data_IF_004610666275
#
_entry.id   IF_004610666275
#
_cell.length_a   1.000
_cell.length_b   1.000
_cell.length_c   1.000
_cell.angle_alpha   90.00
_cell.angle_beta   90.00
_cell.angle_gamma   90.00
#
_symmetry.space_group_name_H-M   'P 1'
#
loop_
_entity.id
_entity.type
_entity.pdbx_description
1 polymer ?
#
# COMPACT_ATOMS: atom_id res chain seq x y z
N UNK A 1 -3.85 21.40 -18.83
CA UNK A 1 -5.12 21.33 -18.11
C UNK A 1 -4.39 20.13 -17.41
N UNK A 2 -4.19 18.65 -18.24
CA UNK A 2 -3.66 17.72 -17.54
C UNK A 2 -2.30 17.72 -16.42
N UNK A 3 -1.69 18.59 -16.40
CA UNK A 3 -0.67 19.28 -15.77
C UNK A 3 -1.57 19.37 -14.47
N UNK A 4 -2.41 19.97 -14.86
CA UNK A 4 -3.04 21.04 -13.46
C UNK A 4 -4.26 20.25 -12.44
N UNK A 5 -4.53 19.46 -13.27
CA UNK A 5 -5.19 18.25 -12.59
C UNK A 5 -4.47 17.37 -11.55
N UNK A 6 -3.05 16.86 -12.25
CA UNK A 6 -2.26 16.08 -11.39
C UNK A 6 -1.69 16.64 -9.99
N UNK A 7 -1.10 18.39 -10.42
CA UNK A 7 -1.27 19.08 -9.82
C UNK A 7 -1.95 19.38 -8.05
N UNK A 8 -3.39 19.72 -8.95
CA UNK A 8 -4.51 19.92 -8.15
C UNK A 8 -4.95 18.31 -6.96
N UNK A 9 -4.41 17.39 -7.60
CA UNK A 9 -4.58 15.76 -7.10
C UNK A 9 -3.51 15.61 -5.88
N UNK A 10 -2.45 15.99 -6.22
CA UNK A 10 -1.08 15.89 -5.17
C UNK A 10 -1.02 16.76 -3.72
N UNK A 11 -1.77 18.27 -4.53
CA UNK A 11 -1.89 19.11 -3.47
C UNK A 11 -2.93 18.87 -2.38
N UNK A 12 -4.24 17.87 -2.91
CA UNK A 12 -5.39 17.94 -2.14
C UNK A 12 -4.58 16.53 -1.23
N UNK A 13 -3.68 15.36 -1.44
CA UNK A 13 -3.03 14.46 -0.78
C UNK A 13 -2.10 15.35 0.35
N UNK A 14 -1.46 16.16 0.25
CA UNK A 14 -1.17 16.88 1.12
C UNK A 14 -1.48 17.60 2.15
N UNK A 15 -2.63 17.91 1.75
CA UNK A 15 -3.16 18.79 2.68
C UNK A 15 -4.23 17.98 3.97
N UNK A 16 -4.10 16.59 3.33
CA UNK A 16 -4.69 15.70 4.50
C UNK A 16 -4.20 15.45 5.69
N UNK A 17 -2.83 16.20 5.72
CA UNK A 17 -0.96 15.61 6.31
C UNK A 17 -1.21 16.63 7.37
N UNK A 18 -2.00 17.36 7.65
CA UNK A 18 -1.63 18.60 8.49
C UNK A 18 -1.39 20.60 8.14
N UNK A 19 -1.92 20.89 9.69
CA UNK A 19 -2.40 22.13 9.65
C UNK A 19 -1.10 23.22 9.57
N UNK A 20 -0.50 23.25 8.27
CA UNK A 20 0.50 24.31 8.11
C UNK A 20 0.60 25.72 7.81
N UNK A 21 0.71 26.74 8.54
CA UNK A 21 0.33 27.99 8.03
C UNK A 21 0.88 28.89 6.95
N UNK A 22 1.97 27.43 6.20
CA UNK A 22 2.66 28.02 4.88
C UNK A 22 1.75 27.57 3.81
N UNK A 23 1.00 26.49 3.84
CA UNK A 23 0.24 26.19 3.15
C UNK A 23 -0.65 27.20 2.61
N UNK A 24 -1.07 27.90 3.16
CA UNK A 24 -2.15 29.32 3.01
C UNK A 24 -1.65 30.22 1.74
N UNK A 25 0.14 30.59 1.97
CA UNK A 25 0.47 31.64 1.30
C UNK A 25 1.12 30.54 -0.19
N UNK A 26 1.34 29.20 -0.25
CA UNK A 26 1.21 28.13 -1.47
C UNK A 26 -0.16 28.28 -1.92
N UNK A 27 -0.95 28.48 -1.26
CA UNK A 27 -2.42 28.37 -1.75
C UNK A 27 -2.66 29.43 -2.90
N UNK A 28 -2.85 30.62 -2.17
CA UNK A 28 -2.64 32.25 -3.15
C UNK A 28 -1.82 31.52 -4.28
N UNK A 29 -0.63 31.61 -4.37
CA UNK A 29 0.35 31.37 -5.40
C UNK A 29 -0.35 30.86 -6.64
N UNK A 30 -0.53 29.46 -5.89
CA UNK A 30 -0.96 28.61 -6.97
C UNK A 30 -2.51 29.26 -7.60
N UNK A 31 -3.06 29.58 -6.97
CA UNK A 31 -4.84 30.10 -7.28
C UNK A 31 -4.49 31.13 -8.30
N UNK A 32 -3.34 32.37 -7.95
CA UNK A 32 -3.32 33.34 -8.86
C UNK A 32 -2.74 32.85 -10.36
N UNK A 33 -1.65 31.77 -10.17
CA UNK A 33 -1.16 31.41 -11.38
C UNK A 33 -2.11 30.38 -12.51
N UNK A 34 -3.26 29.81 -11.72
CA UNK A 34 -4.54 29.07 -12.24
C UNK A 34 -5.13 30.35 -12.93
N UNK A 35 -5.54 31.38 -12.27
CA UNK A 35 -6.54 32.68 -12.41
C UNK A 35 -5.92 33.16 -14.13
N UNK A 36 -4.56 33.38 -13.83
CA UNK A 36 -3.68 33.69 -15.01
C UNK A 36 -3.62 33.32 -16.36
N UNK A 37 -3.43 31.86 -15.87
CA UNK A 37 -3.58 30.83 -17.10
C UNK A 37 -4.97 30.86 -18.46
N UNK A 38 -6.16 30.68 -16.78
CA UNK A 38 -7.28 30.88 -17.52
C UNK A 38 -7.53 32.61 -18.55
N UNK A 39 -7.20 33.63 -18.31
CA UNK A 39 -7.39 34.62 -18.25
C UNK A 39 -6.94 34.86 -19.32
N UNK A 40 -5.42 34.38 -19.94
CA UNK A 40 -4.48 34.57 -21.15
C UNK A 40 -4.83 33.60 -22.02
N UNK A 41 -5.55 32.33 -21.83
CA UNK A 41 -6.35 31.36 -23.12
C UNK A 41 -7.70 32.17 -23.51
N UNK A 42 -8.28 33.34 -22.74
CA UNK A 42 -9.38 33.72 -23.05
C UNK A 42 -9.21 35.08 -23.93
N UNK A 43 -7.79 35.64 -23.36
CA UNK A 43 -7.00 36.53 -25.06
C UNK A 43 -7.04 36.08 -25.75
N UNK A 44 -6.18 34.77 -26.36
CA UNK A 44 -6.02 34.07 -27.52
C UNK A 44 -6.73 33.46 -28.16
N UNK A 45 -8.52 33.23 -27.84
CA UNK A 45 -9.41 32.99 -28.45
C UNK A 45 -10.24 34.39 -28.92
N UNK A 46 -10.47 35.66 -28.40
CA UNK A 46 -10.46 36.48 -29.29
C UNK A 46 -9.96 37.10 -30.23
N UNK A 47 -8.67 36.62 -30.54
CA UNK A 47 -7.97 36.80 -32.01
C UNK A 47 -7.94 35.91 -32.96
N UNK A 48 -8.67 34.73 -32.59
CA UNK A 48 -8.63 33.90 -33.94
C UNK A 48 -10.19 34.16 -34.51
N UNK A 49 -10.22 35.14 -34.88
CA UNK A 49 -11.53 35.21 -35.93
C UNK A 49 -11.26 35.15 -37.27
N UNK A 50 -10.89 34.07 -37.79
CA UNK A 50 -11.01 33.00 -39.35
C UNK A 50 -11.21 31.49 -38.96
N UNK A 51 -12.13 31.47 -39.75
CA UNK A 51 -12.51 29.89 -39.77
C UNK A 51 -13.38 29.14 -38.85
N UNK A 52 -14.55 28.94 -39.41
CA UNK A 52 -15.76 27.39 -38.74
C UNK A 52 -16.91 28.29 -38.38
N UNK A 53 -17.72 28.40 -38.41
CA UNK A 53 -19.14 28.11 -38.15
C UNK A 53 -18.95 26.49 -38.40
N UNK A 54 -19.46 25.76 -37.20
CA UNK A 54 -19.79 24.41 -37.38
C UNK A 54 -19.43 23.81 -36.09
N UNK A 55 -18.86 24.15 -34.94
CA UNK A 55 -18.39 23.68 -33.50
C UNK A 55 -19.58 24.26 -32.30
N UNK A 56 -19.78 25.13 -32.85
CA UNK A 56 -20.45 25.96 -31.77
C UNK A 56 -21.78 25.72 -30.79
N UNK A 57 -22.57 24.81 -31.14
CA UNK A 57 -22.93 24.09 -30.53
C UNK A 57 -22.32 23.17 -28.90
N UNK A 58 -21.96 22.29 -28.85
CA UNK A 58 -21.36 21.22 -28.57
C UNK A 58 -20.87 21.63 -27.29
N UNK A 59 -19.52 23.23 -27.83
CA UNK A 59 -18.97 23.41 -26.69
C UNK A 59 -19.54 24.26 -25.43
N UNK A 60 -20.99 24.93 -26.15
CA UNK A 60 -21.37 26.13 -24.60
C UNK A 60 -21.91 24.89 -24.00
N UNK A 61 -22.19 23.75 -24.21
CA UNK A 61 -22.80 22.90 -23.25
C UNK A 61 -21.83 22.19 -21.93
N UNK A 62 -20.50 22.29 -22.57
CA UNK A 62 -19.45 21.37 -21.73
C UNK A 62 -18.74 23.00 -20.79
N UNK A 63 -19.17 24.00 -21.45
CA UNK A 63 -18.55 25.27 -20.56
C UNK A 63 -19.30 25.60 -19.91
N UNK A 64 -20.83 25.60 -19.75
CA UNK A 64 -21.68 25.91 -18.48
C UNK A 64 -21.61 24.84 -17.89
N UNK A 65 -21.33 23.61 -17.97
CA UNK A 65 -22.11 22.65 -17.00
C UNK A 65 -20.39 22.54 -16.49
N UNK A 66 -19.14 22.73 -16.99
CA UNK A 66 -18.15 23.14 -16.23
C UNK A 66 -18.43 24.04 -15.10
N UNK A 67 -18.66 25.22 -15.47
CA UNK A 67 -18.70 26.27 -15.08
C UNK A 67 -19.63 26.13 -13.37
N UNK A 68 -20.44 25.69 -13.67
CA UNK A 68 -22.12 25.77 -12.83
C UNK A 68 -21.31 24.48 -11.42
N UNK A 69 -19.90 23.54 -11.95
CA UNK A 69 -19.46 22.44 -10.73
C UNK A 69 -18.52 23.12 -10.15
N UNK A 70 -17.85 24.09 -11.27
CA UNK A 70 -16.93 24.54 -10.26
C UNK A 70 -17.08 26.14 -9.37
N UNK A 71 -18.45 26.64 -9.51
CA UNK A 71 -19.19 27.57 -8.76
C UNK A 71 -19.89 26.94 -7.63
N UNK A 72 -20.60 25.19 -7.43
CA UNK A 72 -20.81 24.62 -6.70
C UNK A 72 -19.50 24.31 -5.54
N UNK A 73 -18.92 23.73 -6.21
CA UNK A 73 -17.32 23.50 -5.32
C UNK A 73 -17.20 24.58 -4.24
N UNK A 74 -17.26 25.76 -5.19
CA UNK A 74 -16.44 27.09 -4.36
C UNK A 74 -17.72 27.10 -2.83
N UNK A 75 -18.92 27.20 -3.21
CA UNK A 75 -19.88 27.17 -2.60
C UNK A 75 -20.13 26.22 -1.50
N UNK A 76 -19.56 24.77 -1.44
CA UNK A 76 -19.83 23.57 -0.48
C UNK A 76 -18.54 23.95 0.05
N UNK A 77 -17.14 24.68 -0.28
CA UNK A 77 -16.05 25.21 0.47
C UNK A 77 -16.13 26.09 1.16
N UNK A 78 -17.23 27.68 0.78
CA UNK A 78 -17.26 28.27 1.75
C UNK A 78 -18.55 28.28 3.03
N UNK A 79 -19.34 27.40 2.61
CA UNK A 79 -20.09 26.95 3.88
C UNK A 79 -19.54 25.79 4.63
N UNK A 80 -18.34 24.92 4.63
CA UNK A 80 -17.63 24.37 5.27
C UNK A 80 -17.10 25.08 6.33
N UNK A 81 -16.40 26.21 5.97
CA UNK A 81 -15.11 27.22 6.97
C UNK A 81 -16.38 27.75 8.01
N UNK A 82 -17.65 27.97 7.99
CA UNK A 82 -18.48 28.37 8.91
C UNK A 82 -18.58 27.65 10.35
N UNK A 83 -18.48 26.01 10.00
CA UNK A 83 -19.19 25.35 10.92
C UNK A 83 -18.00 24.84 11.91
N UNK A 84 -16.35 25.05 11.54
CA UNK A 84 -15.50 24.99 12.14
C UNK A 84 -14.75 25.41 13.66
N UNK A 85 -15.35 26.87 13.52
CA UNK A 85 -15.23 28.04 14.65
C UNK A 85 -15.85 27.88 15.85
N UNK A 86 -16.98 26.67 16.34
CA UNK A 86 -17.25 26.65 17.53
C UNK A 86 -17.32 25.64 18.03
N UNK A 87 -16.35 25.02 18.20
CA UNK A 87 -15.71 23.81 18.80
C UNK A 87 -14.37 23.66 19.74
N UNK A 88 -13.88 24.93 19.72
CA UNK A 88 -13.26 24.81 21.10
C UNK A 88 -13.56 25.69 22.03
N UNK A 89 -14.18 24.38 23.15
CA UNK A 89 -14.27 25.10 24.40
C UNK A 89 -15.03 24.28 25.54
N UNK A 90 -14.34 23.36 25.83
CA UNK A 90 -14.14 22.46 26.78
C UNK A 90 -13.06 20.99 27.01
N UNK A 91 -12.43 21.19 27.91
CA UNK A 91 -11.39 19.76 27.99
C UNK A 91 -10.38 20.24 28.73
N UNK A 92 -10.41 21.36 30.17
CA UNK A 92 -9.46 20.92 30.62
C UNK A 92 -9.69 20.43 32.13
N UNK A 93 -9.35 18.69 32.03
CA UNK A 93 -8.98 18.20 33.71
C UNK A 93 -8.79 16.74 33.01
N UNK A 94 -7.04 16.70 32.63
CA UNK A 94 -6.69 15.02 33.28
C UNK A 94 -5.06 15.07 33.14
N UNK A 95 -3.86 16.16 33.60
CA UNK A 95 -2.95 16.20 33.23
C UNK A 95 -1.76 15.60 33.83
N UNK A 96 -1.57 14.06 34.05
CA UNK A 96 -0.95 13.89 34.36
C UNK A 96 -0.48 12.18 34.71
N UNK A 97 -0.98 11.48 33.39
CA UNK A 97 -0.69 10.31 32.87
C UNK A 97 -0.01 10.23 31.32
N UNK A 98 0.22 11.53 31.35
CA UNK A 98 0.21 11.87 29.16
C UNK A 98 1.89 11.91 29.50
N UNK A 99 2.77 12.25 30.22
CA UNK A 99 3.99 12.35 30.33
C UNK A 99 5.03 11.47 30.53
N UNK A 100 4.69 10.63 30.46
CA UNK A 100 5.83 9.46 30.14
C UNK A 100 5.59 7.86 29.00
N UNK A 101 4.43 8.69 28.38
CA UNK A 101 4.76 8.25 26.62
C UNK A 101 4.91 9.48 25.98
N UNK A 102 5.55 10.47 25.81
CA UNK A 102 5.86 11.68 25.07
C UNK A 102 7.60 11.29 25.13
N UNK A 103 8.38 11.09 26.96
CA UNK A 103 9.83 10.60 26.90
C UNK A 103 10.25 9.29 26.05
N UNK A 104 9.54 8.67 25.54
CA UNK A 104 9.68 7.34 24.67
C UNK A 104 9.64 7.67 23.46
N UNK A 105 8.79 8.91 23.25
CA UNK A 105 8.78 8.89 21.16
C UNK A 105 9.98 10.04 21.37
N UNK A 106 10.26 11.10 22.52
CA UNK A 106 11.85 11.55 22.05
C UNK A 106 12.88 11.10 22.04
N UNK A 107 13.07 10.14 22.89
CA UNK A 107 14.33 9.54 22.69
C UNK A 107 14.76 8.73 21.46
N UNK A 108 13.78 8.72 21.00
CA UNK A 108 13.59 7.81 19.40
C UNK A 108 14.23 8.70 18.06
N UNK A 109 13.82 9.86 18.88
CA UNK A 109 13.71 11.10 17.51
C UNK A 109 15.33 11.41 17.11
N UNK A 110 16.20 11.48 18.03
CA UNK A 110 17.55 11.46 17.86
C UNK A 110 18.31 10.53 17.53
N UNK A 111 18.05 9.60 16.85
CA UNK A 111 18.62 8.45 15.70
C UNK A 111 18.19 8.84 14.65
N UNK A 112 16.93 9.57 14.46
CA UNK A 112 16.58 9.80 13.27
C UNK A 112 17.29 11.32 12.43
N UNK A 113 17.87 12.34 13.77
CA UNK A 113 18.24 13.34 13.36
C UNK A 113 19.49 13.07 12.41
N UNK A 114 21.05 12.30 12.73
CA UNK A 114 21.82 11.93 11.92
C UNK A 114 21.51 11.53 10.54
N UNK A 115 20.28 11.03 10.44
CA UNK A 115 19.31 10.55 8.78
C UNK A 115 19.52 11.68 7.95
N UNK A 116 19.37 13.37 8.10
CA UNK A 116 19.00 14.27 7.84
C UNK A 116 20.56 14.84 6.95
N UNK A 117 21.79 14.19 6.88
CA UNK A 117 22.77 15.07 6.33
C UNK A 117 23.99 13.86 5.39
N UNK A 118 23.69 12.66 6.66
CA UNK A 118 24.85 11.58 6.24
C UNK A 118 24.36 10.33 5.79
N UNK A 119 24.55 10.26 4.08
CA UNK A 119 24.03 8.92 3.06
C UNK A 119 23.71 7.69 4.27
N UNK A 120 22.77 7.23 4.59
CA UNK A 120 22.70 6.08 5.50
C UNK A 120 23.11 4.61 4.76
N UNK A 121 24.59 4.48 5.27
CA UNK A 121 25.56 3.19 4.65
C UNK A 121 24.60 2.11 4.43
N UNK A 122 24.42 1.55 3.19
CA UNK A 122 24.17 0.28 2.94
C UNK A 122 24.42 -0.28 3.85
N UNK A 123 22.93 -1.29 3.95
CA UNK A 123 23.41 -2.72 4.69
C UNK A 123 23.53 -3.83 4.14
N UNK A 124 24.33 -4.65 4.66
CA UNK A 124 24.68 -6.16 4.48
C UNK A 124 23.11 -6.87 4.19
N UNK A 125 23.44 -7.85 3.08
CA UNK A 125 21.94 -8.35 2.88
C UNK A 125 21.87 -9.63 4.29
N UNK A 126 23.06 -9.90 5.14
CA UNK A 126 23.06 -10.73 6.26
C UNK A 126 22.18 -9.64 7.26
N UNK A 127 22.86 -8.75 7.43
CA UNK A 127 22.27 -7.55 8.71
C UNK A 127 20.71 -7.48 8.40
N UNK A 128 20.75 -7.19 6.92
CA UNK A 128 19.05 -6.79 6.48
C UNK A 128 17.86 -8.40 6.85
N UNK A 129 18.75 -9.48 6.41
CA UNK A 129 17.63 -10.91 6.83
C UNK A 129 17.88 -11.05 8.25
N UNK A 130 18.64 -11.00 8.86
CA UNK A 130 18.81 -10.50 10.66
C UNK A 130 17.27 -9.84 11.38
N UNK A 131 17.82 -8.52 10.75
CA UNK A 131 16.75 -7.65 10.98
C UNK A 131 15.13 -8.22 11.00
N UNK A 132 14.84 -8.35 9.63
CA UNK A 132 13.42 -9.25 9.30
C UNK A 132 13.01 -10.18 10.07
N UNK A 133 14.04 -11.14 10.38
CA UNK A 133 13.92 -12.20 10.92
C UNK A 133 13.29 -11.76 12.49
N UNK A 134 14.46 -11.10 13.24
CA UNK A 134 14.12 -10.52 14.65
C UNK A 134 12.67 -9.79 14.50
N UNK A 135 12.07 -8.59 14.07
CA UNK A 135 11.03 -8.33 13.56
C UNK A 135 10.00 -8.97 13.66
N UNK A 136 10.00 -10.06 13.14
CA UNK A 136 8.61 -11.07 12.82
C UNK A 136 8.77 -11.75 13.59
N UNK A 137 9.72 -12.12 15.06
CA UNK A 137 9.73 -12.99 16.14
C UNK A 137 9.22 -11.93 17.16
N UNK A 138 9.31 -10.82 17.18
CA UNK A 138 8.70 -9.79 18.20
C UNK A 138 7.26 -9.45 18.10
N UNK A 139 6.93 -9.75 16.70
CA UNK A 139 5.36 -9.12 16.11
C UNK A 139 4.45 -10.65 16.39
N UNK A 140 5.29 -11.96 16.07
CA UNK A 140 4.59 -13.34 16.47
C UNK A 140 4.84 -13.40 17.96
N UNK A 141 5.80 -13.70 18.92
CA UNK A 141 5.99 -13.41 20.29
C UNK A 141 5.73 -13.05 21.24
N UNK A 142 5.35 -11.10 20.71
CA UNK A 142 5.31 -10.21 21.41
C UNK A 142 6.63 -10.01 22.30
N UNK A 143 6.60 -9.52 23.28
CA UNK A 143 7.85 -8.91 24.38
C UNK A 143 7.00 -9.26 25.94
N UNK A 144 8.39 -9.17 26.48
CA UNK A 144 7.94 -9.36 27.86
C UNK A 144 8.43 -8.38 28.56
N UNK A 145 7.35 -7.76 29.19
CA UNK A 145 7.30 -6.22 29.88
C UNK A 145 6.78 -6.93 31.32
N UNK A 146 7.96 -6.54 32.32
CA UNK A 146 7.77 -7.14 33.99
C UNK A 146 7.10 -8.40 34.24
N UNK A 147 7.42 -9.51 33.52
CA UNK A 147 7.16 -10.75 33.85
C UNK A 147 5.52 -10.80 32.66
N UNK A 148 4.91 -9.60 32.28
CA UNK A 148 3.81 -10.16 31.23
C UNK A 148 4.27 -9.94 30.09
N UNK A 149 3.55 -10.96 29.50
CA UNK A 149 3.87 -11.07 27.41
C UNK A 149 2.96 -10.20 27.14
N UNK A 150 3.21 -9.37 26.76
CA UNK A 150 2.73 -8.14 25.74
C UNK A 150 2.53 -8.56 24.07
N UNK A 151 1.41 -8.33 23.56
CA UNK A 151 1.33 -8.83 22.01
C UNK A 151 1.73 -7.06 21.18
N UNK A 152 2.80 -6.97 20.45
CA UNK A 152 3.33 -6.07 19.66
C UNK A 152 3.22 -5.80 18.11
N UNK A 153 2.91 -4.82 18.00
CA UNK A 153 2.40 -4.24 16.94
C UNK A 153 3.06 -4.67 15.94
N UNK A 154 3.02 -4.42 14.43
CA UNK A 154 3.98 -4.18 13.44
C UNK A 154 5.14 -3.44 13.24
N UNK A 155 4.38 -2.13 13.88
CA UNK A 155 4.88 -0.49 13.85
C UNK A 155 6.39 -0.64 15.15
N UNK A 156 5.76 -1.12 16.11
CA UNK A 156 6.42 -1.14 17.60
C UNK A 156 7.41 -2.05 17.64
N UNK A 157 7.42 -3.28 16.55
CA UNK A 157 8.17 -4.30 16.41
C UNK A 157 9.29 -3.43 15.49
N UNK A 158 8.99 -3.05 14.74
CA UNK A 158 9.92 -1.92 13.64
C UNK A 158 10.24 -0.99 14.48
N UNK A 159 10.05 -0.38 15.35
CA UNK A 159 11.13 0.52 16.39
C UNK A 159 11.84 -0.17 16.88
N UNK A 160 11.46 -1.42 17.85
CA UNK A 160 12.41 -2.24 18.31
C UNK A 160 13.84 -2.81 17.84
N UNK A 161 13.20 -3.10 16.62
CA UNK A 161 14.94 -3.64 15.79
C UNK A 161 15.36 -2.10 15.28
N UNK A 162 14.81 -1.03 14.98
CA UNK A 162 15.40 0.49 14.66
C UNK A 162 15.57 0.51 13.38
N UNK A 163 14.33 -0.24 12.43
CA UNK A 163 14.72 -0.79 10.82
C UNK A 163 13.23 0.28 10.92
N UNK A 164 13.39 1.08 9.84
CA UNK A 164 11.79 2.16 9.35
C UNK A 164 11.13 0.79 8.78
N UNK A 165 9.41 0.30 9.34
CA UNK A 165 8.56 -0.62 8.66
C UNK A 165 8.96 -0.31 7.03
N UNK A 166 8.27 0.43 6.72
CA UNK A 166 8.24 0.28 5.15
C UNK A 166 9.65 -0.62 4.65
N UNK A 167 10.92 -0.34 5.00
CA UNK A 167 12.24 -0.73 4.52
C UNK A 167 12.43 -2.41 4.68
N UNK A 168 11.46 -2.71 6.16
CA UNK A 168 11.64 -4.07 6.27
C UNK A 168 10.65 -4.82 5.54
N UNK A 169 9.54 -4.18 5.14
CA UNK A 169 8.43 -5.00 4.44
C UNK A 169 9.02 -4.97 2.89
N UNK A 170 9.88 -3.86 2.40
CA UNK A 170 10.40 -4.30 1.24
C UNK A 170 11.52 -5.09 0.88
N UNK A 171 12.28 -5.24 2.10
CA UNK A 171 13.42 -6.42 2.62
C UNK A 171 12.22 -7.56 2.47
N UNK A 172 11.20 -8.04 3.25
CA UNK A 172 10.61 -8.89 2.84
C UNK A 172 10.12 -9.47 1.46
N UNK A 173 9.79 -8.49 0.66
CA UNK A 173 9.77 -9.17 -0.43
C UNK A 173 10.83 -9.38 -1.65
N UNK A 174 11.89 -8.36 -0.88
CA UNK A 174 12.70 -9.25 -1.46
C UNK A 174 13.21 -10.72 -1.52
N UNK A 175 13.57 -10.93 0.03
CA UNK A 175 13.94 -12.14 0.34
C UNK A 175 13.06 -13.10 0.11
N UNK A 176 11.43 -13.22 -0.31
CA UNK A 176 10.83 -13.75 -0.37
C UNK A 176 11.00 -14.43 -2.52
N UNK A 177 11.30 -13.50 -2.80
CA UNK A 177 11.92 -14.00 -4.17
C UNK A 177 13.09 -14.46 -4.40
N UNK A 178 13.89 -14.12 -3.45
CA UNK A 178 15.21 -14.22 -3.24
C UNK A 178 15.21 -16.12 -3.49
N UNK A 179 14.94 -16.25 -2.48
CA UNK A 179 14.94 -17.18 -1.82
C UNK A 179 14.57 -18.49 -2.86
N UNK A 180 13.52 -18.37 -3.64
CA UNK A 180 13.32 -19.35 -4.78
C UNK A 180 14.57 -19.57 -5.95
N UNK A 181 15.19 -18.94 -5.97
CA UNK A 181 16.51 -19.48 -6.62
C UNK A 181 18.03 -19.07 -6.00
N UNK A 182 17.91 -18.77 -4.43
CA UNK A 182 19.53 -18.16 -4.80
C UNK A 182 19.45 -18.88 -3.02
N UNK A 183 20.83 -18.84 -2.34
CA UNK A 183 20.39 -19.15 -0.58
C UNK A 183 21.46 -17.98 0.01
N UNK A 184 19.99 -17.98 1.16
CA UNK A 184 20.46 -16.31 1.36
C UNK A 184 21.93 -16.73 2.11
N UNK A 185 22.23 -17.15 3.16
CA UNK A 185 23.27 -17.81 3.39
C UNK A 185 24.65 -17.18 2.96
N UNK A 186 24.73 -18.02 1.59
CA UNK A 186 25.83 -17.80 0.89
C UNK A 186 25.94 -15.92 -0.06
N UNK A 187 24.97 -15.15 0.10
CA UNK A 187 25.21 -14.17 -0.29
C UNK A 187 24.91 -12.48 1.17
N UNK A 188 24.96 -13.12 2.31
CA UNK A 188 25.15 -12.70 3.40
C UNK A 188 25.77 -11.56 3.70
N UNK A 189 27.72 -11.30 3.06
CA UNK A 189 27.94 -10.73 3.26
C UNK A 189 27.81 -9.58 2.34
N UNK A 190 27.27 -9.48 1.47
CA UNK A 190 27.15 -8.78 -0.06
C UNK A 190 26.26 -8.03 0.17
N UNK A 191 26.15 -6.47 -0.22
CA UNK A 191 25.31 -5.33 -0.02
C UNK A 191 23.64 -5.48 -0.49
N UNK A 192 22.71 -5.16 0.02
CA UNK A 192 21.61 -5.17 -0.28
C UNK A 192 20.89 -4.96 -2.28
N UNK A 193 22.13 -3.62 -2.80
CA UNK A 193 21.90 -3.62 -4.02
C UNK A 193 22.31 -4.67 -4.60
N UNK A 194 23.38 -5.33 -4.37
CA UNK A 194 23.74 -6.40 -5.15
C UNK A 194 22.39 -7.79 -5.75
N UNK A 195 21.87 -7.60 -4.23
CA UNK A 195 20.61 -8.17 -4.30
C UNK A 195 19.35 -7.78 -5.24
N UNK A 196 19.08 -6.46 -5.31
CA UNK A 196 18.53 -5.98 -5.87
C UNK A 196 18.77 -6.47 -8.01
N UNK A 197 20.08 -5.74 -7.95
CA UNK A 197 20.45 -6.37 -9.04
C UNK A 197 20.28 -7.53 -9.55
N UNK A 198 20.91 -8.90 -8.88
CA UNK A 198 20.52 -10.48 -9.48
C UNK A 198 19.32 -10.42 -9.68
N UNK A 199 18.01 -10.15 -8.94
CA UNK A 199 16.67 -10.38 -8.99
C UNK A 199 16.33 -9.84 -10.32
N UNK A 200 17.07 -8.24 -10.85
CA UNK A 200 16.47 -7.94 -12.03
C UNK A 200 17.09 -8.68 -13.25
N UNK A 201 18.26 -9.02 -13.22
CA UNK A 201 19.28 -9.81 -14.04
C UNK A 201 18.37 -11.49 -13.83
N UNK A 202 17.59 -11.82 -13.41
CA UNK A 202 17.05 -13.05 -13.26
C UNK A 202 15.37 -13.36 -13.37
N UNK A 203 15.05 -12.22 -13.09
CA UNK A 203 13.27 -12.27 -13.51
C UNK A 203 12.78 -13.18 -14.03
N UNK A 204 12.89 -13.82 -15.41
CA UNK A 204 12.15 -15.09 -16.01
C UNK A 204 12.42 -15.86 -15.17
N UNK A 205 13.95 -16.47 -14.27
CA UNK A 205 14.00 -17.63 -13.37
C UNK A 205 13.13 -17.44 -12.27
N UNK A 206 13.13 -16.11 -11.20
CA UNK A 206 12.15 -15.99 -10.50
C UNK A 206 10.72 -16.31 -10.91
N UNK A 207 9.90 -16.18 -11.85
CA UNK A 207 8.90 -15.76 -12.48
C UNK A 207 8.24 -17.96 -12.62
N UNK A 208 9.07 -18.54 -13.04
CA UNK A 208 9.15 -19.70 -13.80
C UNK A 208 9.51 -20.66 -12.05
N UNK A 209 10.29 -20.59 -11.13
CA UNK A 209 9.95 -20.98 -9.70
C UNK A 209 8.52 -20.42 -9.16
N UNK A 210 8.41 -19.54 -9.15
CA UNK A 210 7.38 -19.05 -8.27
C UNK A 210 6.08 -19.91 -8.96
N UNK A 211 5.43 -19.99 -9.94
CA UNK A 211 4.73 -20.81 -11.00
C UNK A 211 5.20 -21.86 -10.32
N UNK A 212 5.70 -22.76 -10.90
CA UNK A 212 6.33 -24.09 -10.00
C UNK A 212 5.82 -24.08 -8.40
N UNK A 213 6.13 -23.83 -7.00
CA UNK A 213 6.30 -23.19 -6.04
C UNK A 213 4.36 -23.39 -5.88
N UNK A 214 3.74 -22.54 -6.74
CA UNK A 214 2.29 -22.62 -6.57
C UNK A 214 1.51 -23.90 -6.90
N UNK A 215 2.17 -24.22 -8.47
CA UNK A 215 1.45 -25.66 -8.59
C UNK A 215 2.02 -26.95 -7.20
N UNK A 216 2.84 -26.92 -7.10
CA UNK A 216 3.00 -27.58 -5.77
C UNK A 216 2.11 -27.46 -4.52
N UNK A 217 1.93 -26.21 -4.51
CA UNK A 217 0.94 -26.14 -3.08
C UNK A 217 -0.25 -26.83 -3.59
N UNK A 218 -0.81 -26.50 -4.69
CA UNK A 218 -2.14 -26.69 -5.23
C UNK A 218 -2.35 -28.18 -5.05
N UNK A 219 -1.26 -28.97 -5.88
CA UNK A 219 -1.16 -30.68 -5.64
C UNK A 219 -1.42 -31.29 -4.71
N UNK A 220 -0.39 -30.12 -3.23
CA UNK A 220 -0.38 -30.73 -1.91
C UNK A 220 -1.68 -30.12 -1.12
N UNK A 221 -2.57 -28.84 -1.11
CA UNK A 221 -3.56 -28.88 -0.82
C UNK A 221 -5.03 -29.94 -1.80
N UNK A 222 -5.05 -30.43 -2.76
CA UNK A 222 -5.82 -30.95 -3.46
C UNK A 222 -5.26 -32.31 -2.54
N UNK A 223 -4.46 -32.94 -2.10
CA UNK A 223 -4.08 -34.46 -1.26
C UNK A 223 -4.53 -34.75 -0.21
N UNK A 224 -4.67 -33.36 0.58
CA UNK A 224 -5.48 -32.89 2.03
C UNK A 224 -7.07 -33.08 1.56
N UNK A 225 -7.52 -32.53 0.51
CA UNK A 225 -8.46 -32.61 0.82
C UNK A 225 -9.41 -34.05 0.05
N UNK A 226 -8.92 -34.37 -0.60
CA UNK A 226 -8.73 -36.13 -1.09
C UNK A 226 -8.84 -36.74 0.30
N UNK A 227 -7.86 -36.85 1.31
CA UNK A 227 -7.54 -37.34 2.50
C UNK A 227 -8.65 -37.49 3.45
N UNK A 228 -9.45 -35.90 3.72
CA UNK A 228 -10.13 -36.13 4.36
C UNK A 228 -11.22 -36.42 4.16
N UNK A 229 -11.98 -36.56 2.97
CA UNK A 229 -12.78 -37.12 2.19
C UNK A 229 -13.06 -38.59 2.24
N UNK A 230 -12.10 -38.89 2.08
CA UNK A 230 -11.62 -40.35 2.83
C UNK A 230 -11.68 -41.18 4.11
N UNK A 231 -10.99 -40.17 4.81
CA UNK A 231 -11.23 -40.47 6.37
C UNK A 231 -13.23 -40.36 7.03
N UNK A 232 -13.53 -39.36 6.41
CA UNK A 232 -15.02 -38.89 6.77
C UNK A 232 -16.29 -40.01 5.89
N UNK A 233 -15.60 -40.60 4.97
CA UNK A 233 -16.44 -41.46 4.33
C UNK A 233 -16.56 -43.07 5.47
N UNK A 234 -15.20 -43.64 5.63
CA UNK A 234 -14.99 -44.41 6.38
C UNK A 234 -15.29 -44.72 8.06
N UNK A 235 -16.13 -43.20 8.32
CA UNK A 235 -16.65 -42.65 9.80
C UNK A 235 -18.42 -43.18 9.61
N UNK A 236 -18.99 -43.15 8.15
CA UNK A 236 -20.21 -43.20 8.26
C UNK A 236 -20.53 -44.94 7.83
N UNK A 237 -19.56 -45.02 7.64
CA UNK A 237 -20.04 -46.97 7.29
C UNK A 237 -20.71 -47.61 8.67
N UNK A 238 -21.84 -47.58 9.08
CA UNK A 238 -22.08 -47.95 9.91
C UNK A 238 -23.93 -47.58 10.25
N UNK A 239 -24.16 -47.20 9.08
CA UNK A 239 -25.55 -47.05 8.77
C UNK A 239 -26.26 -47.12 7.52
N UNK A 240 -27.02 -48.23 7.27
CA UNK A 240 -28.28 -48.51 6.21
C UNK A 240 -27.61 -48.59 4.91
N UNK A 241 -28.09 -49.44 3.90
CA UNK A 241 -27.60 -49.63 2.34
C UNK A 241 -28.51 -48.95 1.87
N UNK A 242 -28.16 -47.89 0.57
CA UNK A 242 -29.06 -47.61 -0.35
C UNK A 242 -28.35 -47.31 -1.50
N UNK A 243 -28.07 -48.00 -3.05
CA UNK A 243 -26.94 -47.23 -3.63
C UNK A 243 -27.18 -46.25 -4.63
N UNK A 244 -25.93 -44.99 -4.74
CA UNK A 244 -26.17 -44.78 -5.79
C UNK A 244 -24.83 -44.06 -5.99
N UNK A 245 -24.57 -44.28 -6.77
CA UNK A 245 -22.74 -43.82 -7.47
C UNK A 245 -22.76 -42.69 -7.72
N UNK A 246 -21.68 -41.69 -7.44
CA UNK A 246 -21.15 -39.92 -7.71
C UNK A 246 -20.28 -40.75 -8.83
N UNK A 247 -20.35 -39.64 -10.13
CA UNK A 247 -19.62 -39.47 -10.85
C UNK A 247 -18.28 -38.43 -10.38
N UNK A 248 -17.13 -38.42 -10.97
CA UNK A 248 -16.41 -37.73 -10.94
C UNK A 248 -16.39 -36.27 -11.72
N UNK A 249 -16.35 -35.16 -11.11
CA UNK A 249 -16.10 -33.99 -12.28
C UNK A 249 -14.46 -34.09 -12.19
N UNK A 250 -14.32 -34.02 -13.83
CA UNK A 250 -12.54 -33.09 -14.18
C UNK A 250 -13.05 -31.91 -14.07
N UNK A 251 -12.37 -31.31 -13.41
CA UNK A 251 -11.88 -29.60 -13.41
C UNK A 251 -10.66 -29.31 -14.62
N UNK A 252 -11.29 -28.80 -15.85
CA UNK A 252 -10.22 -28.00 -16.49
C UNK A 252 -10.02 -26.73 -15.84
N UNK A 253 -8.79 -26.63 -15.17
CA UNK A 253 -8.36 -25.27 -14.63
C UNK A 253 -7.14 -24.55 -15.51
N UNK A 254 -6.35 -25.39 -16.53
CA UNK A 254 -5.04 -25.13 -16.30
C UNK A 254 -4.99 -24.86 -17.99
N UNK A 255 -5.52 -23.91 -18.80
CA UNK A 255 -5.44 -23.65 -20.03
C UNK A 255 -5.07 -22.33 -20.57
N UNK A 256 -5.47 -21.04 -18.93
CA UNK A 256 -5.52 -19.47 -19.51
C UNK A 256 -4.50 -18.98 -18.87
N UNK A 257 -2.97 -19.29 -18.56
CA UNK A 257 -1.86 -18.84 -18.65
C UNK A 257 -1.27 -18.17 -20.10
N UNK A 258 -1.48 -16.99 -20.47
CA UNK A 258 -0.92 -16.28 -21.65
C UNK A 258 -0.04 -15.51 -20.90
N UNK A 259 1.12 -15.51 -21.97
CA UNK A 259 2.53 -14.60 -21.55
C UNK A 259 2.28 -13.13 -21.98
N UNK A 260 1.20 -12.11 -21.25
CA UNK A 260 0.92 -10.79 -20.93
C UNK A 260 2.40 -10.26 -20.05
N UNK A 261 3.52 -9.17 -20.92
CA UNK A 261 4.69 -9.11 -19.70
C UNK A 261 4.21 -8.08 -19.05
N UNK A 262 3.60 -7.16 -18.83
CA UNK A 262 3.03 -6.03 -18.82
C UNK A 262 2.11 -6.06 -17.38
N UNK A 263 1.91 -6.87 -16.57
CA UNK A 263 0.73 -6.88 -15.29
C UNK A 263 1.07 -7.05 -14.06
N UNK A 264 2.20 -6.96 -13.53
CA UNK A 264 3.00 -7.36 -12.09
C UNK A 264 2.22 -6.15 -11.60
N UNK A 265 2.37 -4.87 -11.83
CA UNK A 265 2.02 -4.21 -10.48
C UNK A 265 0.44 -4.39 -10.11
N UNK A 266 -0.22 -4.43 -11.31
CA UNK A 266 -1.80 -4.99 -10.99
C UNK A 266 -2.07 -6.32 -10.84
N UNK A 267 -1.10 -7.60 -10.63
CA UNK A 267 -1.74 -8.38 -9.80
C UNK A 267 -1.18 -8.76 -8.12
N UNK A 268 0.03 -7.94 -7.71
CA UNK A 268 0.33 -7.61 -6.29
C UNK A 268 -0.89 -7.37 -5.34
N UNK A 269 -1.62 -6.31 -6.32
CA UNK A 269 -3.01 -5.72 -5.37
C UNK A 269 -3.97 -6.51 -5.41
N UNK A 270 -4.16 -7.47 -6.52
CA UNK A 270 -5.40 -8.20 -6.29
C UNK A 270 -4.93 -9.80 -5.36
N UNK A 271 -3.70 -9.82 -4.73
CA UNK A 271 -3.07 -10.94 -3.83
C UNK A 271 -3.83 -10.71 -2.43
N UNK A 272 -3.77 -9.20 -1.86
CA UNK A 272 -4.63 -8.83 -0.53
C UNK A 272 -5.92 -8.94 -0.83
N UNK A 273 -6.76 -9.33 -1.46
CA UNK A 273 -8.28 -9.48 -1.78
C UNK A 273 -8.50 -11.15 -1.30
N UNK A 274 -7.82 -11.65 -1.21
CA UNK A 274 -8.30 -13.42 -1.52
C UNK A 274 -8.55 -14.37 -0.61
N UNK A 275 -7.73 -13.34 0.57
CA UNK A 275 -8.02 -13.71 2.19
C UNK A 275 -8.95 -12.94 2.64
N UNK A 276 -9.94 -13.39 3.17
CA UNK A 276 -11.02 -12.68 4.27
C UNK A 276 -10.45 -12.48 5.41
N UNK A 277 -10.82 -11.24 5.66
CA UNK A 277 -9.72 -10.47 6.87
C UNK A 277 -11.00 -11.97 8.16
N UNK A 278 -10.09 -12.58 8.83
CA UNK A 278 -10.30 -13.33 9.92
C UNK A 278 -11.45 -12.09 10.76
N UNK A 279 -13.12 -12.24 10.72
CA UNK A 279 -13.36 -11.54 11.45
C UNK A 279 -13.48 -12.19 13.21
N UNK A 280 -12.36 -11.45 13.75
CA UNK A 280 -12.23 -11.47 15.45
C UNK A 280 -13.14 -10.87 16.13
N UNK A 281 -14.41 -11.86 16.39
CA UNK A 281 -15.28 -11.11 17.56
C UNK A 281 -14.63 -10.98 19.22
#
# INVERSE_FOLDING_TARGET
>A
MFFLIVKLKIFFELHNLGNDQNINQEWKIFFQEFHDYFCSKKATLSNSQVLKQGALHLNNQLYQNSSKFLLDCFCHFCRTKVIVQNFYGTALHNQTSIQNEYQLLLMNSNFYQDLTSKRVKERSIGDAYDRVKQWRYFFRNGIQENGIQKKVTLKEAADLVKVPKKTLEDYIQIFNKAELIVNIEEISEKKMGYLRSFMKKNKSKIRKAMIHKKQQQIEENLKKQNQEVYENTKQNKNEDESITSPYPYQQNILSDFCDDQNDWEQYSNNIFKIFPNPHFD
#
